data_IF_491211436737
#
_entry.id   IF_491211436737
#
_cell.length_a   1.000
_cell.length_b   1.000
_cell.length_c   1.000
_cell.angle_alpha   90.00
_cell.angle_beta   90.00
_cell.angle_gamma   90.00
#
_symmetry.space_group_name_H-M   'P 1'
#
loop_
_entity.id
_entity.type
_entity.pdbx_description
1 polymer ?
#
# COMPACT_ATOMS: atom_id res chain seq x y z
N UNK A 1 29.52 6.07 27.88
CA UNK A 1 30.54 7.12 27.04
C UNK A 1 30.40 8.27 27.70
N UNK A 2 31.52 9.18 28.11
CA UNK A 2 31.71 10.31 28.49
C UNK A 2 31.32 11.38 27.80
N UNK A 3 29.94 11.80 27.90
CA UNK A 3 29.64 13.17 27.54
C UNK A 3 30.56 14.74 28.86
N UNK A 4 31.41 15.31 27.76
CA UNK A 4 31.30 16.57 28.52
C UNK A 4 30.75 17.30 28.90
N UNK A 5 30.06 17.54 30.14
CA UNK A 5 28.98 18.56 30.19
C UNK A 5 29.62 20.30 30.29
N UNK A 6 31.01 20.48 30.27
CA UNK A 6 31.44 22.02 30.25
C UNK A 6 31.12 22.31 28.58
N UNK A 7 30.85 21.15 27.48
CA UNK A 7 30.77 21.46 26.20
C UNK A 7 29.04 21.61 25.98
N UNK A 8 28.82 22.09 24.71
CA UNK A 8 27.62 22.30 23.75
C UNK A 8 27.44 21.56 22.84
N UNK A 9 26.65 20.54 22.65
CA UNK A 9 26.56 19.76 21.20
C UNK A 9 25.69 20.34 20.01
N UNK A 10 25.49 19.54 18.98
CA UNK A 10 24.37 19.18 17.99
C UNK A 10 24.21 17.98 17.96
N UNK A 11 22.54 17.48 18.86
CA UNK A 11 21.82 17.13 18.65
C UNK A 11 21.18 16.15 17.43
N UNK A 12 21.48 15.30 16.93
CA UNK A 12 20.68 14.41 15.83
C UNK A 12 19.89 13.12 15.98
N UNK A 13 18.76 13.04 15.34
CA UNK A 13 18.36 11.74 14.75
C UNK A 13 18.78 10.95 13.96
N UNK A 14 19.07 9.91 13.92
CA UNK A 14 19.07 9.18 12.37
C UNK A 14 18.13 9.16 11.39
N UNK A 15 18.49 8.78 10.53
CA UNK A 15 17.33 9.39 8.68
C UNK A 15 16.61 7.94 9.22
N UNK A 16 17.04 6.83 9.83
CA UNK A 16 16.02 5.45 9.55
C UNK A 16 15.11 5.26 10.85
N UNK A 17 15.47 6.78 11.69
CA UNK A 17 14.29 6.62 12.87
C UNK A 17 13.08 7.22 12.64
N UNK A 18 11.97 6.31 13.09
CA UNK A 18 10.45 6.55 12.73
C UNK A 18 9.90 7.44 14.35
N UNK A 19 9.95 8.51 14.14
CA UNK A 19 9.59 9.25 14.97
C UNK A 19 7.66 9.34 15.49
N UNK A 20 7.13 9.20 16.60
CA UNK A 20 5.94 9.15 16.80
C UNK A 20 5.51 9.92 18.02
N UNK A 21 4.38 11.35 17.94
CA UNK A 21 4.20 12.08 19.05
C UNK A 21 2.94 11.05 19.28
N UNK A 22 2.21 10.84 20.80
CA UNK A 22 0.95 10.90 21.13
C UNK A 22 0.92 11.96 21.90
N UNK A 23 -0.23 12.29 22.55
CA UNK A 23 -0.63 13.96 23.41
C UNK A 23 0.19 13.68 24.38
N UNK A 24 1.00 12.94 24.91
CA UNK A 24 2.25 13.50 26.21
C UNK A 24 3.08 12.71 26.13
N UNK A 25 3.48 12.13 25.39
CA UNK A 25 4.39 10.78 25.05
C UNK A 25 5.06 11.09 23.46
N UNK A 26 6.35 10.21 23.26
CA UNK A 26 7.20 10.28 22.00
C UNK A 26 7.61 9.02 22.13
N UNK A 27 7.71 8.10 21.12
CA UNK A 27 7.94 6.99 20.35
C UNK A 27 9.01 7.46 19.26
N UNK A 28 10.40 6.80 19.41
CA UNK A 28 11.28 6.91 18.59
C UNK A 28 11.82 5.15 18.49
N UNK A 29 11.53 4.93 17.17
CA UNK A 29 11.79 3.77 16.50
C UNK A 29 13.05 3.47 15.26
N UNK A 30 13.89 2.48 16.07
CA UNK A 30 14.70 2.02 14.66
C UNK A 30 13.87 1.44 13.77
N UNK A 31 13.79 1.29 12.42
CA UNK A 31 13.48 0.89 11.54
C UNK A 31 13.99 -0.17 10.91
N UNK A 32 15.43 -0.22 11.57
CA UNK A 32 16.44 -1.30 10.90
C UNK A 32 16.18 -2.62 11.82
N UNK A 33 16.53 -2.38 13.44
CA UNK A 33 16.03 -3.56 13.86
C UNK A 33 15.24 -3.55 14.81
N UNK A 34 14.24 -2.81 14.58
CA UNK A 34 13.18 -2.53 16.18
C UNK A 34 12.92 -1.86 17.28
N UNK A 35 14.42 -1.52 17.59
CA UNK A 35 14.56 -0.65 18.78
C UNK A 35 14.26 0.56 18.69
N UNK A 36 13.68 1.14 20.57
CA UNK A 36 12.92 1.70 20.53
C UNK A 36 13.14 2.70 21.90
N UNK A 37 12.38 3.82 21.94
CA UNK A 37 13.02 4.70 22.88
C UNK A 37 11.40 5.22 23.27
N UNK A 38 10.86 5.05 24.45
CA UNK A 38 9.48 5.55 24.69
C UNK A 38 9.35 6.88 26.02
N UNK A 39 9.00 8.06 25.93
CA UNK A 39 9.56 8.63 26.83
C UNK A 39 8.10 9.75 26.93
N UNK A 40 7.64 9.76 28.20
CA UNK A 40 6.63 10.77 28.59
C UNK A 40 7.29 11.95 29.34
N UNK A 41 8.57 12.33 29.78
CA UNK A 41 9.00 13.46 30.26
C UNK A 41 8.86 14.73 29.11
N UNK A 42 8.18 15.31 29.44
CA UNK A 42 7.85 16.69 29.06
C UNK A 42 9.17 17.48 28.79
N UNK A 43 10.14 17.19 29.21
CA UNK A 43 11.02 17.48 28.82
C UNK A 43 12.22 16.96 27.65
N UNK A 44 11.95 15.49 27.11
CA UNK A 44 12.29 14.82 26.32
C UNK A 44 11.37 15.03 25.37
N UNK A 45 9.99 15.44 25.04
CA UNK A 45 9.06 15.44 24.32
C UNK A 45 9.59 16.87 23.67
N UNK A 46 9.64 17.71 24.58
CA UNK A 46 10.33 19.34 24.12
C UNK A 46 11.58 19.25 23.03
N UNK A 47 12.04 18.86 23.46
CA UNK A 47 13.36 18.25 23.02
C UNK A 47 12.97 17.71 21.47
N UNK A 48 12.61 16.46 21.32
CA UNK A 48 12.74 15.88 20.36
C UNK A 48 11.40 16.43 19.51
N UNK A 49 10.39 17.52 19.33
CA UNK A 49 9.41 18.69 19.15
C UNK A 49 10.59 19.52 18.34
N UNK A 50 11.41 20.41 19.23
CA UNK A 50 12.73 20.81 18.44
C UNK A 50 13.37 20.36 17.28
N UNK A 51 13.93 19.05 17.97
CA UNK A 51 14.33 18.46 16.77
C UNK A 51 13.17 18.68 15.36
N UNK A 52 12.21 18.01 15.43
CA UNK A 52 11.56 18.17 14.47
C UNK A 52 10.63 19.03 13.63
N UNK A 53 11.06 19.94 14.19
CA UNK A 53 11.11 21.60 13.68
C UNK A 53 11.44 21.85 12.17
N UNK A 54 10.85 21.94 11.02
CA UNK A 54 11.26 22.50 9.93
C UNK A 54 12.58 23.64 9.38
N UNK A 55 12.47 24.69 10.63
CA UNK A 55 13.55 25.34 11.00
C UNK A 55 14.92 24.99 11.43
N UNK A 56 14.82 23.76 12.01
CA UNK A 56 16.16 23.07 12.49
C UNK A 56 16.46 22.01 11.68
N UNK A 57 16.43 21.61 10.64
CA UNK A 57 16.65 20.96 9.86
C UNK A 57 17.31 19.50 10.17
N UNK A 58 16.19 18.70 11.37
CA UNK A 58 16.91 17.51 12.15
C UNK A 58 17.92 17.38 12.89
N UNK A 59 18.33 19.21 13.22
CA UNK A 59 19.19 19.49 14.34
C UNK A 59 19.28 20.23 14.91
N UNK A 60 19.46 19.92 16.38
CA UNK A 60 19.30 21.12 17.38
C UNK A 60 20.61 21.62 18.23
N UNK A 61 20.60 22.20 18.87
CA UNK A 61 21.63 22.82 19.60
C UNK A 61 21.12 22.15 21.27
N UNK A 62 21.91 21.51 21.58
CA UNK A 62 21.98 21.28 23.18
C UNK A 62 23.31 22.03 23.98
N UNK A 63 22.82 22.65 24.89
CA UNK A 63 23.54 23.52 25.87
C UNK A 63 24.25 22.44 27.10
N UNK A 64 25.21 23.16 27.46
CA UNK A 64 25.93 22.37 28.49
C UNK A 64 25.11 22.73 30.02
N UNK A 65 24.10 23.99 30.16
CA UNK A 65 22.63 23.91 31.61
C UNK A 65 21.99 22.79 30.80
N UNK A 66 21.69 22.27 29.76
CA UNK A 66 20.31 21.52 29.32
C UNK A 66 21.12 19.95 29.33
N UNK A 67 22.32 20.18 29.88
CA UNK A 67 23.32 18.74 30.00
C UNK A 67 23.34 18.32 31.24
N UNK A 68 22.86 19.19 32.01
CA UNK A 68 23.12 19.07 33.64
C UNK A 68 21.60 18.25 34.03
N UNK A 69 20.66 18.25 32.80
CA UNK A 69 19.45 17.47 33.66
C UNK A 69 20.03 16.22 33.15
N UNK A 70 19.08 15.07 34.44
CA UNK A 70 19.75 14.09 34.30
C UNK A 70 18.97 13.23 33.46
N UNK A 71 17.47 13.40 32.74
CA UNK A 71 17.01 13.17 32.19
C UNK A 71 16.99 12.97 30.53
N UNK A 72 17.77 14.17 30.26
CA UNK A 72 18.63 14.78 29.09
C UNK A 72 19.35 13.55 29.01
N UNK A 73 20.41 13.44 29.65
CA UNK A 73 21.58 12.99 29.80
C UNK A 73 21.31 11.60 29.59
N UNK A 74 20.41 10.63 30.54
CA UNK A 74 20.04 9.64 30.05
C UNK A 74 19.31 8.99 28.98
N UNK A 75 18.64 10.01 28.16
CA UNK A 75 17.85 9.65 26.77
C UNK A 75 19.02 9.75 25.70
N UNK A 76 20.10 10.64 26.23
CA UNK A 76 21.04 10.93 25.35
C UNK A 76 21.83 9.63 25.18
N UNK A 77 22.25 8.73 25.94
CA UNK A 77 22.71 7.52 26.32
C UNK A 77 21.87 6.55 25.93
N UNK A 78 20.33 6.53 25.89
CA UNK A 78 19.72 5.49 25.43
C UNK A 78 19.71 5.85 24.06
N UNK A 79 19.55 7.34 23.08
CA UNK A 79 19.56 6.97 21.59
C UNK A 79 21.01 6.53 21.13
N UNK A 80 21.94 6.85 21.73
CA UNK A 80 23.36 6.35 21.43
C UNK A 80 23.58 4.78 21.56
N UNK A 81 23.14 3.95 22.10
CA UNK A 81 23.47 3.05 22.83
C UNK A 81 22.33 2.48 21.60
N UNK A 82 21.02 2.16 21.58
CA UNK A 82 20.50 1.85 20.30
C UNK A 82 20.55 2.31 18.78
N UNK A 83 21.62 2.97 18.90
CA UNK A 83 21.67 3.57 17.29
C UNK A 83 20.51 4.40 16.84
N UNK A 84 19.81 5.18 17.36
CA UNK A 84 19.17 6.24 16.77
C UNK A 84 19.40 7.38 16.71
N UNK A 85 20.19 7.88 17.33
CA UNK A 85 21.01 9.45 17.10
C UNK A 85 21.99 9.54 18.11
N UNK A 86 22.74 11.10 17.20
CA UNK A 86 23.99 11.13 18.14
C UNK A 86 24.03 12.66 18.35
N UNK A 87 25.29 12.78 19.57
CA UNK A 87 25.79 13.89 20.01
C UNK A 87 27.41 14.39 18.94
N UNK A 88 27.55 15.72 18.16
CA UNK A 88 28.07 15.97 17.48
C UNK A 88 28.99 17.45 18.57
N UNK A 89 30.09 17.33 19.16
CA UNK A 89 30.70 19.02 19.62
C UNK A 89 30.66 19.90 18.63
N UNK A 90 30.29 21.15 19.08
CA UNK A 90 29.89 22.16 18.31
C UNK A 90 31.16 22.45 17.65
N UNK A 91 32.09 22.64 18.04
CA UNK A 91 33.70 22.95 17.93
C UNK A 91 33.94 21.93 16.92
N UNK A 92 33.33 21.07 16.50
CA UNK A 92 33.89 20.62 15.32
C UNK A 92 33.39 20.89 13.76
N UNK A 93 32.35 22.11 13.90
CA UNK A 93 31.74 21.84 12.44
C UNK A 93 31.62 23.74 13.03
N UNK A 94 32.33 24.53 12.23
CA UNK A 94 31.86 25.85 11.96
C UNK A 94 30.76 26.41 11.84
N UNK A 95 29.75 25.46 11.38
CA UNK A 95 28.13 26.20 11.15
C UNK A 95 27.13 25.09 11.66
N UNK A 96 26.08 25.47 11.89
CA UNK A 96 25.48 24.63 12.41
C UNK A 96 25.06 23.49 11.06
N UNK A 97 25.22 21.92 11.41
CA UNK A 97 24.90 20.73 10.67
C UNK A 97 23.40 20.88 10.41
N UNK A 98 23.09 20.35 8.98
CA UNK A 98 22.32 19.86 8.68
C UNK A 98 21.82 18.62 8.26
N UNK A 99 20.54 18.36 8.67
CA UNK A 99 19.98 16.94 8.32
C UNK A 99 18.68 16.75 7.37
N UNK A 100 18.92 16.00 6.35
CA UNK A 100 17.64 16.09 5.54
C UNK A 100 16.99 15.23 5.86
N UNK A 101 15.68 15.80 6.25
CA UNK A 101 14.68 15.05 6.75
C UNK A 101 13.66 15.51 5.64
N UNK A 102 12.90 13.82 5.93
CA UNK A 102 12.16 14.29 4.58
C UNK A 102 10.69 15.00 5.06
N UNK A 103 10.06 15.85 4.76
CA UNK A 103 8.81 16.47 5.05
C UNK A 103 8.19 16.34 4.03
N UNK A 104 7.06 15.23 4.46
CA UNK A 104 5.69 15.08 3.68
C UNK A 104 5.09 16.36 2.89
N UNK A 105 5.36 16.69 1.49
CA UNK A 105 4.57 17.62 0.93
C UNK A 105 3.47 17.37 0.48
N UNK A 106 2.13 17.75 1.44
CA UNK A 106 1.06 17.73 0.21
C UNK A 106 0.58 18.64 -0.46
N UNK A 107 0.33 18.17 -1.73
CA UNK A 107 0.36 19.49 -3.06
C UNK A 107 -1.00 20.25 -2.57
N UNK A 108 -2.13 19.23 -1.99
CA UNK A 108 -3.40 19.83 -1.33
C UNK A 108 -3.44 20.33 -0.22
N UNK A 109 -2.58 20.27 1.02
CA UNK A 109 -2.46 21.12 2.29
C UNK A 109 -3.63 22.15 1.98
N UNK A 110 -4.70 22.03 3.37
CA UNK A 110 -5.27 23.03 3.52
C UNK A 110 -5.40 24.68 3.32
N UNK A 111 -3.48 24.58 4.08
CA UNK A 111 -3.19 25.75 4.00
C UNK A 111 -2.78 26.26 3.33
N UNK A 112 -2.20 25.65 2.11
CA UNK A 112 -1.77 25.77 0.84
C UNK A 112 -3.16 26.30 -0.18
N UNK A 113 -4.25 25.74 0.04
CA UNK A 113 -5.80 26.13 -0.64
C UNK A 113 -6.59 27.24 -0.51
N UNK A 114 -5.70 28.03 1.22
CA UNK A 114 -5.90 29.14 1.47
C UNK A 114 -5.15 30.16 0.93
N UNK A 115 -4.23 29.98 0.45
CA UNK A 115 -3.62 31.01 -0.59
C UNK A 115 -3.39 31.32 -1.53
N UNK A 116 -4.64 30.37 -2.39
CA UNK A 116 -4.53 30.16 -3.78
C UNK A 116 -6.12 30.31 -4.33
N UNK A 117 -6.54 31.88 -3.76
CA UNK A 117 -8.22 31.80 -3.99
C UNK A 117 -8.54 31.25 -5.16
N UNK A 118 -8.31 31.12 -6.16
CA UNK A 118 -8.72 30.41 -7.29
C UNK A 118 -9.12 28.73 -7.39
N UNK A 119 -8.32 28.42 -6.76
CA UNK A 119 -8.55 26.54 -6.59
C UNK A 119 -9.58 26.36 -5.20
N UNK A 120 -11.08 25.79 -5.90
CA UNK A 120 -12.31 25.86 -5.06
C UNK A 120 -11.62 23.81 -4.70
N UNK A 121 -12.00 23.53 -3.12
CA UNK A 121 -11.67 22.15 -3.09
C UNK A 121 -12.44 21.08 -4.17
N UNK A 122 -11.82 20.44 -4.12
CA UNK A 122 -12.31 19.62 -5.21
C UNK A 122 -12.51 19.82 -6.91
N UNK A 123 -11.67 21.26 -7.34
CA UNK A 123 -11.67 20.75 -8.73
C UNK A 123 -10.49 19.90 -8.64
N UNK A 124 -10.79 19.56 -9.97
CA UNK A 124 -10.10 18.20 -10.71
C UNK A 124 -10.37 17.19 -9.88
N UNK A 125 -11.22 16.89 -9.26
CA UNK A 125 -11.26 15.53 -8.41
C UNK A 125 -11.17 14.16 -9.37
N UNK A 126 -11.77 14.48 -10.59
CA UNK A 126 -11.88 13.56 -11.93
C UNK A 126 -10.21 12.96 -12.27
N UNK A 127 -9.36 14.26 -12.32
CA UNK A 127 -7.71 14.15 -12.38
C UNK A 127 -7.46 12.35 -11.38
N UNK A 128 -7.84 12.68 -10.71
CA UNK A 128 -7.08 11.83 -9.35
C UNK A 128 -8.13 10.24 -9.64
N UNK A 129 -9.10 10.70 -10.40
CA UNK A 129 -9.95 9.29 -10.46
C UNK A 129 -9.10 8.33 -11.63
N UNK A 130 -8.39 6.83 -11.13
CA UNK A 130 -7.16 6.08 -11.89
C UNK A 130 -8.50 5.44 -12.06
N UNK A 131 -9.54 4.44 -11.67
CA UNK A 131 -9.70 3.32 -11.57
C UNK A 131 -11.42 3.27 -11.62
N UNK A 132 -12.35 3.18 -12.16
CA UNK A 132 -13.49 2.73 -11.86
C UNK A 132 -14.23 1.29 -11.94
N UNK A 133 -14.93 0.88 -11.22
CA UNK A 133 -15.76 -0.36 -11.34
C UNK A 133 -16.96 -0.25 -11.13
N UNK A 134 -17.09 -1.02 -12.29
CA UNK A 134 -18.75 -1.50 -13.04
C UNK A 134 -19.09 -3.00 -12.59
N UNK A 135 -19.87 -2.77 -11.33
CA UNK A 135 -20.69 -3.90 -10.81
C UNK A 135 -21.87 -4.41 -11.37
N UNK A 136 -21.54 -5.91 -11.91
CA UNK A 136 -22.43 -6.07 -12.73
C UNK A 136 -23.47 -7.62 -11.91
N UNK A 137 -24.86 -7.21 -11.60
CA UNK A 137 -25.31 -8.10 -10.58
C UNK A 137 -26.81 -8.71 -11.53
N UNK A 138 -27.49 -9.59 -11.37
CA UNK A 138 -27.95 -10.83 -11.74
C UNK A 138 -29.50 -10.00 -12.24
N UNK A 139 -29.60 -9.45 -11.20
CA UNK A 139 -31.06 -9.68 -10.85
C UNK A 139 -31.46 -7.61 -10.76
N UNK A 140 -30.54 -6.73 -11.61
CA UNK A 140 -31.16 -5.38 -12.06
C UNK A 140 -30.31 -4.89 -13.30
N UNK A 141 -30.57 -5.38 -13.65
CA UNK A 141 -29.20 -4.47 -15.17
C UNK A 141 -29.92 -2.97 -15.94
N UNK A 142 -28.87 -2.43 -15.19
CA UNK A 142 -29.04 -0.46 -15.80
C UNK A 142 -29.02 -0.99 -17.52
N UNK A 143 -30.16 -0.20 -18.01
CA UNK A 143 -30.22 -0.07 -19.27
C UNK A 143 -28.88 1.39 -20.11
N UNK A 144 -28.51 0.45 -21.14
CA UNK A 144 -26.69 0.87 -21.70
C UNK A 144 -26.99 2.47 -21.55
N UNK A 145 -28.18 2.97 -22.03
CA UNK A 145 -28.26 4.50 -22.06
C UNK A 145 -27.40 5.50 -21.04
N UNK A 146 -27.52 4.83 -19.50
CA UNK A 146 -27.38 5.05 -18.30
C UNK A 146 -25.73 4.84 -18.31
N UNK A 147 -25.50 3.75 -19.10
CA UNK A 147 -24.03 3.58 -18.85
C UNK A 147 -23.51 4.30 -19.89
N UNK A 148 -23.71 5.04 -20.87
CA UNK A 148 -23.55 5.93 -22.21
C UNK A 148 -22.84 7.20 -21.18
N UNK A 149 -24.12 8.29 -20.75
CA UNK A 149 -23.62 8.82 -20.11
C UNK A 149 -22.64 8.97 -18.95
N UNK A 150 -22.51 8.19 -18.01
CA UNK A 150 -21.42 7.74 -17.25
C UNK A 150 -20.11 7.74 -18.20
N UNK A 151 -19.82 6.77 -19.18
CA UNK A 151 -18.76 6.17 -20.03
C UNK A 151 -18.40 8.09 -20.66
N UNK A 152 -19.32 8.55 -20.99
CA UNK A 152 -19.23 10.01 -21.85
C UNK A 152 -18.02 10.71 -20.65
N UNK A 153 -18.37 10.62 -19.36
CA UNK A 153 -17.55 11.29 -18.45
C UNK A 153 -15.99 10.55 -17.98
N UNK A 154 -15.79 9.43 -18.34
CA UNK A 154 -14.64 8.81 -18.05
C UNK A 154 -13.48 8.66 -19.03
N UNK A 155 -13.81 10.04 -19.78
CA UNK A 155 -12.68 10.06 -21.19
C UNK A 155 -11.17 9.99 -20.64
N UNK A 156 -11.28 10.35 -19.43
CA UNK A 156 -9.85 10.75 -18.89
C UNK A 156 -9.47 9.29 -17.81
N UNK A 157 -10.29 8.50 -17.46
CA UNK A 157 -9.81 7.57 -16.56
C UNK A 157 -8.92 6.47 -16.87
N UNK A 158 -7.91 6.49 -16.35
CA UNK A 158 -6.65 5.03 -16.64
C UNK A 158 -7.18 3.57 -17.08
N UNK A 159 -8.80 3.27 -16.18
CA UNK A 159 -8.57 1.95 -15.93
C UNK A 159 -10.18 1.80 -15.39
N UNK A 160 -10.71 0.97 -16.21
CA UNK A 160 -12.10 0.75 -16.32
C UNK A 160 -11.99 -0.57 -15.89
N UNK A 161 -12.68 -1.27 -14.91
CA UNK A 161 -13.19 -2.69 -14.66
C UNK A 161 -14.48 -2.66 -14.47
N UNK A 162 -14.88 -3.84 -15.42
CA UNK A 162 -15.78 -4.69 -16.04
C UNK A 162 -16.09 -5.55 -14.77
N UNK A 163 -17.41 -6.21 -13.38
CA UNK A 163 -16.88 -6.71 -12.51
C UNK A 163 -17.92 -7.77 -12.49
N UNK A 164 -17.91 -9.06 -12.13
CA UNK A 164 -18.93 -10.56 -11.72
C UNK A 164 -19.70 -10.49 -12.85
N UNK A 165 -20.99 -10.72 -13.11
CA UNK A 165 -21.82 -11.33 -14.36
C UNK A 165 -21.58 -10.02 -15.56
N UNK A 166 -20.77 -9.31 -15.74
CA UNK A 166 -20.61 -8.94 -17.22
C UNK A 166 -21.21 -9.68 -18.14
N UNK A 167 -20.79 -10.68 -18.28
CA UNK A 167 -20.76 -12.00 -19.70
C UNK A 167 -22.21 -12.35 -19.72
N UNK A 168 -23.35 -12.17 -18.57
CA UNK A 168 -24.40 -12.57 -18.81
C UNK A 168 -25.39 -11.22 -19.18
N UNK A 169 -24.81 -9.98 -19.35
CA UNK A 169 -25.24 -8.49 -19.45
C UNK A 169 -26.15 -8.85 -20.81
N UNK A 170 -27.63 -8.33 -20.64
CA UNK A 170 -28.21 -8.56 -21.91
C UNK A 170 -27.81 -7.68 -23.10
N UNK A 171 -27.32 -6.48 -22.73
CA UNK A 171 -26.98 -4.97 -23.53
C UNK A 171 -25.18 -5.30 -23.70
N UNK A 172 -24.06 -6.31 -23.52
CA UNK A 172 -23.02 -6.45 -23.35
C UNK A 172 -22.17 -5.66 -24.77
N UNK A 173 -22.77 -6.20 -25.91
CA UNK A 173 -22.19 -6.00 -27.19
C UNK A 173 -22.47 -4.25 -27.41
N UNK A 174 -23.25 -3.29 -26.94
CA UNK A 174 -23.50 -2.26 -26.82
C UNK A 174 -22.74 -1.61 -26.02
N UNK A 175 -22.76 -2.68 -24.67
CA UNK A 175 -21.51 -1.76 -23.68
C UNK A 175 -20.16 -1.99 -24.17
N UNK A 176 -19.55 -2.67 -25.16
CA UNK A 176 -18.24 -2.63 -25.46
C UNK A 176 -18.23 -1.60 -26.53
N UNK A 177 -19.29 -1.81 -27.25
CA UNK A 177 -19.16 -0.53 -28.33
C UNK A 177 -18.65 1.13 -27.82
N UNK A 178 -19.35 1.28 -26.51
CA UNK A 178 -19.62 2.32 -25.48
C UNK A 178 -17.89 2.99 -25.13
N UNK A 179 -17.80 1.38 -24.44
CA UNK A 179 -15.99 1.25 -24.17
C UNK A 179 -14.95 1.55 -24.85
N UNK A 180 -15.11 0.96 -25.96
CA UNK A 180 -14.10 1.38 -27.17
C UNK A 180 -13.84 2.35 -27.33
N UNK A 181 -14.44 3.72 -27.13
CA UNK A 181 -14.26 5.16 -27.40
C UNK A 181 -13.65 5.69 -26.40
N UNK A 182 -13.56 4.82 -25.03
CA UNK A 182 -12.70 4.88 -23.69
C UNK A 182 -11.09 4.80 -24.35
N UNK A 183 -10.15 5.90 -24.20
CA UNK A 183 -8.72 5.41 -24.33
C UNK A 183 -7.93 4.51 -22.52
N UNK A 184 -9.01 4.28 -21.93
CA UNK A 184 -8.38 3.65 -20.52
C UNK A 184 -8.03 2.11 -20.72
N UNK A 185 -7.75 1.48 -19.65
CA UNK A 185 -7.12 -0.19 -19.50
C UNK A 185 -8.70 -0.65 -19.55
N UNK A 186 -9.35 -1.73 -19.88
CA UNK A 186 -10.34 -2.30 -19.95
C UNK A 186 -10.29 -3.52 -19.02
N UNK A 187 -10.29 -4.12 -17.80
CA UNK A 187 -10.12 -5.08 -17.47
C UNK A 187 -11.38 -6.05 -16.95
N UNK A 188 -11.62 -7.12 -17.34
CA UNK A 188 -12.52 -7.92 -16.70
C UNK A 188 -12.27 -8.72 -15.52
N UNK A 189 -13.06 -8.35 -14.52
CA UNK A 189 -12.85 -9.24 -12.96
C UNK A 189 -13.86 -10.01 -12.76
N UNK A 190 -13.12 -11.24 -12.51
CA UNK A 190 -14.25 -12.51 -12.53
C UNK A 190 -13.64 -13.95 -11.43
N UNK A 191 -14.48 -14.47 -11.19
CA UNK A 191 -14.17 -15.28 -10.29
C UNK A 191 -14.11 -16.51 -11.42
N UNK A 192 -12.87 -17.31 -11.18
CA UNK A 192 -12.87 -18.50 -12.39
C UNK A 192 -14.36 -19.40 -12.37
N UNK A 193 -14.88 -19.60 -11.17
CA UNK A 193 -16.13 -20.13 -11.13
C UNK A 193 -17.50 -19.95 -11.86
N UNK A 194 -17.13 -18.71 -11.85
CA UNK A 194 -18.54 -17.96 -12.72
C UNK A 194 -18.50 -17.69 -14.00
N UNK A 195 -17.05 -17.86 -14.43
CA UNK A 195 -16.65 -17.77 -15.76
C UNK A 195 -17.75 -18.59 -16.64
N UNK A 196 -18.80 -18.89 -17.46
CA UNK A 196 -19.03 -19.88 -18.77
C UNK A 196 -18.12 -19.73 -19.94
N UNK A 197 -18.04 -20.49 -20.68
CA UNK A 197 -17.10 -20.70 -21.60
C UNK A 197 -17.98 -21.01 -23.23
N UNK A 198 -19.45 -20.91 -22.74
CA UNK A 198 -19.71 -20.52 -23.83
C UNK A 198 -20.25 -19.07 -23.71
N UNK A 199 -21.15 -18.62 -22.76
CA UNK A 199 -21.04 -16.71 -22.63
C UNK A 199 -20.03 -16.10 -23.16
N UNK A 200 -18.63 -16.91 -22.50
CA UNK A 200 -17.48 -15.91 -23.45
C UNK A 200 -17.09 -15.76 -24.62
N UNK A 201 -17.42 -17.29 -25.36
CA UNK A 201 -17.71 -17.62 -26.61
C UNK A 201 -18.17 -16.33 -27.68
N UNK A 202 -19.77 -16.47 -26.62
CA UNK A 202 -21.12 -15.52 -27.51
C UNK A 202 -20.37 -14.04 -26.98
N UNK A 203 -19.80 -13.72 -26.32
CA UNK A 203 -19.48 -12.14 -25.87
C UNK A 203 -18.49 -11.27 -26.57
N UNK A 204 -17.97 -11.89 -28.03
CA UNK A 204 -17.01 -11.26 -28.95
C UNK A 204 -16.51 -10.20 -28.36
N UNK A 205 -15.21 -10.51 -26.99
CA UNK A 205 -14.97 -9.60 -26.40
C UNK A 205 -13.45 -9.27 -27.68
N UNK A 206 -12.87 -7.82 -27.39
CA UNK A 206 -11.52 -7.71 -28.14
C UNK A 206 -10.17 -8.04 -27.29
N UNK A 207 -9.57 -8.39 -28.02
CA UNK A 207 -7.98 -9.01 -27.68
C UNK A 207 -7.09 -8.09 -26.51
N UNK A 208 -8.00 -6.63 -26.47
CA UNK A 208 -7.62 -5.29 -25.82
C UNK A 208 -7.61 -5.75 -24.61
N UNK A 209 -9.10 -5.86 -23.98
CA UNK A 209 -10.00 -6.44 -22.60
C UNK A 209 -8.28 -7.18 -22.22
N UNK A 210 -8.28 -7.17 -21.01
CA UNK A 210 -7.32 -8.14 -19.95
C UNK A 210 -8.49 -8.28 -18.92
N UNK A 211 -8.03 -9.75 -18.49
CA UNK A 211 -8.64 -10.63 -17.37
C UNK A 211 -8.37 -10.66 -16.26
N UNK A 212 -8.47 -10.30 -14.54
CA UNK A 212 -8.16 -10.90 -13.83
C UNK A 212 -9.43 -11.95 -13.30
N UNK A 213 -8.29 -12.90 -12.95
CA UNK A 213 -9.36 -13.93 -12.62
C UNK A 213 -9.12 -14.60 -11.68
N UNK A 214 -10.27 -14.43 -9.95
CA UNK A 214 -10.06 -14.41 -8.55
C UNK A 214 -10.11 -16.67 -8.77
N UNK A 215 -8.99 -17.36 -8.37
CA UNK A 215 -9.51 -18.57 -8.12
C UNK A 215 -9.46 -18.82 -6.88
N UNK A 216 -10.39 -19.81 -6.33
CA UNK A 216 -10.41 -20.00 -5.14
C UNK A 216 -10.54 -21.53 -5.28
N UNK A 217 -10.11 -22.16 -4.20
CA UNK A 217 -9.61 -23.92 -4.29
C UNK A 217 -10.70 -24.36 -3.47
N UNK A 218 -10.88 -25.88 -3.53
CA UNK A 218 -10.32 -26.94 -4.67
C UNK A 218 -11.26 -26.48 -5.73
N UNK A 219 -10.55 -26.41 -6.97
CA UNK A 219 -10.75 -26.09 -8.22
C UNK A 219 -11.57 -27.21 -8.98
N UNK A 220 -12.88 -26.68 -9.52
CA UNK A 220 -13.57 -27.83 -10.88
C UNK A 220 -12.27 -27.91 -12.08
N UNK A 221 -11.56 -29.43 -11.91
CA UNK A 221 -10.76 -29.43 -13.28
C UNK A 221 -11.05 -29.92 -14.22
N UNK A 222 -12.37 -30.17 -14.66
CA UNK A 222 -13.17 -30.43 -15.68
C UNK A 222 -13.35 -28.94 -16.39
N UNK A 223 -14.11 -28.24 -15.57
CA UNK A 223 -13.56 -26.45 -15.97
C UNK A 223 -12.56 -25.77 -16.14
N UNK A 224 -12.10 -26.06 -15.77
CA UNK A 224 -10.44 -25.31 -15.62
C UNK A 224 -9.90 -25.79 -16.81
N UNK A 225 -9.82 -27.25 -17.45
CA UNK A 225 -8.88 -27.44 -18.78
C UNK A 225 -9.90 -27.32 -19.68
N UNK A 226 -11.33 -27.00 -19.76
CA UNK A 226 -11.89 -26.41 -20.84
C UNK A 226 -11.96 -24.75 -20.64
N UNK A 227 -12.33 -24.19 -19.18
CA UNK A 227 -11.38 -22.87 -19.46
C UNK A 227 -10.37 -21.79 -19.85
N UNK A 228 -9.67 -22.24 -19.00
CA UNK A 228 -7.67 -21.82 -19.06
C UNK A 228 -7.10 -21.43 -20.61
N UNK A 229 -6.95 -22.68 -21.52
CA UNK A 229 -6.48 -22.60 -22.94
C UNK A 229 -7.23 -21.84 -23.84
N UNK A 230 -8.07 -21.37 -23.76
CA UNK A 230 -9.10 -20.57 -24.54
C UNK A 230 -8.60 -18.67 -24.32
N UNK A 231 -8.53 -18.99 -22.10
CA UNK A 231 -8.42 -17.38 -21.79
C UNK A 231 -7.16 -17.05 -22.54
N UNK A 232 -6.44 -17.72 -22.07
CA UNK A 232 -4.62 -17.64 -22.34
C UNK A 232 -4.00 -17.52 -23.83
N UNK A 233 -5.13 -18.16 -24.55
CA UNK A 233 -5.05 -18.18 -25.63
C UNK A 233 -5.14 -16.69 -26.79
N UNK A 234 -5.94 -15.72 -26.44
CA UNK A 234 -6.65 -15.14 -26.74
C UNK A 234 -6.14 -13.43 -26.15
N UNK A 235 -6.39 -13.62 -24.46
CA UNK A 235 -6.56 -12.41 -23.64
C UNK A 235 -5.11 -12.33 -22.41
N UNK A 236 -4.65 -10.93 -22.26
CA UNK A 236 -3.95 -11.12 -21.58
C UNK A 236 -4.74 -11.38 -19.90
N UNK A 237 -4.36 -12.39 -18.96
CA UNK A 237 -4.40 -12.95 -17.82
C UNK A 237 -3.91 -12.39 -16.75
N UNK A 238 -4.10 -12.08 -15.53
CA UNK A 238 -3.46 -12.18 -14.38
C UNK A 238 -4.27 -12.79 -13.65
N UNK A 239 -4.15 -14.05 -12.75
CA UNK A 239 -4.66 -15.39 -11.81
C UNK A 239 -4.08 -14.39 -10.57
N UNK A 240 -5.57 -14.32 -9.42
CA UNK A 240 -5.60 -13.74 -7.89
C UNK A 240 -5.46 -15.73 -7.53
N UNK A 241 -4.50 -15.82 -6.69
CA UNK A 241 -5.22 -17.58 -6.38
C UNK A 241 -5.37 -17.08 -4.59
N UNK A 242 -6.26 -17.60 -4.10
CA UNK A 242 -6.94 -17.35 -3.43
C UNK A 242 -6.31 -18.59 -2.27
N UNK A 243 -5.04 -18.25 -1.16
CA UNK A 243 -4.86 -19.12 -0.66
C UNK A 243 -5.31 -19.24 0.86
N UNK A 244 -5.97 -20.63 1.96
CA UNK A 244 -5.93 -20.88 2.88
C UNK A 244 -4.97 -21.73 3.53
N UNK A 245 -4.41 -22.13 2.89
CA UNK A 245 -3.57 -23.48 3.49
C UNK A 245 -1.95 -24.00 2.47
N UNK A 246 -1.24 -24.56 3.20
CA UNK A 246 0.06 -25.21 2.69
C UNK A 246 -0.32 -25.48 1.14
N UNK A 247 -1.43 -26.84 1.00
CA UNK A 247 -1.46 -27.66 0.37
C UNK A 247 -2.15 -26.40 -0.83
N UNK A 248 -2.95 -25.90 -1.22
CA UNK A 248 -3.03 -24.67 -2.06
C UNK A 248 -1.99 -24.07 -2.74
N UNK A 249 -0.96 -23.74 -1.85
CA UNK A 249 0.21 -23.73 -2.55
C UNK A 249 0.63 -24.45 -3.60
N UNK A 250 0.62 -25.92 -3.12
CA UNK A 250 1.29 -27.03 -4.29
C UNK A 250 0.50 -27.30 -5.08
N UNK A 251 -0.85 -26.92 -5.38
CA UNK A 251 -2.16 -27.39 -5.88
C UNK A 251 -1.44 -25.87 -7.38
N UNK A 252 -1.24 -24.35 -7.02
CA UNK A 252 -1.01 -23.52 -7.59
C UNK A 252 0.20 -23.76 -8.46
N UNK A 253 1.65 -24.34 -7.66
CA UNK A 253 2.71 -24.82 -8.76
C UNK A 253 2.30 -25.61 -9.49
N UNK A 254 1.35 -26.45 -9.47
CA UNK A 254 1.12 -27.65 -10.41
C UNK A 254 0.17 -26.81 -11.67
N UNK A 255 -0.69 -26.50 -11.34
CA UNK A 255 -1.20 -25.33 -12.62
C UNK A 255 -0.44 -24.41 -12.98
N UNK A 256 0.25 -23.35 -12.76
CA UNK A 256 0.91 -22.83 -13.11
C UNK A 256 2.02 -23.30 -14.25
N UNK A 257 2.98 -24.05 -13.66
CA UNK A 257 3.57 -25.15 -14.25
C UNK A 257 2.90 -26.03 -15.33
N UNK A 258 1.82 -26.20 -15.12
CA UNK A 258 1.12 -27.48 -16.72
C UNK A 258 0.42 -25.67 -17.69
N UNK A 259 0.12 -24.52 -17.50
CA UNK A 259 -0.42 -23.56 -18.00
C UNK A 259 0.26 -22.69 -18.50
N UNK A 260 1.78 -22.78 -18.00
CA UNK A 260 2.41 -21.68 -18.22
C UNK A 260 2.30 -20.60 -17.56
N UNK A 261 1.24 -20.50 -16.51
CA UNK A 261 0.80 -19.04 -16.33
C UNK A 261 2.25 -18.23 -15.27
N UNK A 262 2.77 -16.96 -16.42
CA UNK A 262 3.32 -16.03 -15.85
C UNK A 262 2.29 -15.11 -15.07
N UNK A 263 1.70 -14.70 -15.66
CA UNK A 263 1.08 -13.38 -14.51
C UNK A 263 0.19 -13.75 -13.79
N UNK A 264 0.63 -13.86 -12.14
CA UNK A 264 -0.41 -14.49 -11.53
C UNK A 264 0.30 -13.74 -9.50
N UNK A 265 -0.87 -13.79 -8.66
CA UNK A 265 0.01 -13.45 -7.38
C UNK A 265 -0.75 -14.01 -6.37
N UNK A 266 -0.66 -14.48 -5.38
CA UNK A 266 -0.91 -15.30 -3.97
C UNK A 266 -1.51 -14.35 -3.09
N UNK A 267 -2.94 -14.79 -2.76
CA UNK A 267 -3.42 -14.01 -2.24
C UNK A 267 -3.82 -14.79 -0.66
N UNK A 268 -3.52 -14.91 0.32
CA UNK A 268 -3.64 -15.77 1.43
C UNK A 268 -5.24 -14.99 1.95
N UNK A 269 -5.94 -15.65 2.20
CA UNK A 269 -7.44 -15.34 3.10
C UNK A 269 -7.28 -16.02 4.25
N UNK A 270 -7.44 -15.11 5.43
CA UNK A 270 -8.07 -15.48 6.37
C UNK A 270 -9.49 -16.40 6.73
N UNK A 271 -9.70 -17.47 7.41
CA UNK A 271 -10.81 -17.93 7.43
C UNK A 271 -11.65 -18.15 8.72
N UNK A 272 -10.25 -17.52 9.99
CA UNK A 272 -10.72 -17.81 11.33
C UNK A 272 -10.01 -19.35 12.09
N UNK A 273 -9.25 -20.06 10.96
CA UNK A 273 -9.20 -20.86 11.36
C UNK A 273 -7.69 -21.47 10.95
N UNK A 274 -7.13 -21.04 10.17
CA UNK A 274 -5.57 -20.95 9.76
C UNK A 274 -4.62 -19.60 10.15
N UNK A 275 -4.69 -19.45 11.32
CA UNK A 275 -3.95 -18.62 12.20
C UNK A 275 -2.60 -18.22 11.75
N UNK A 276 -1.96 -20.07 11.69
CA UNK A 276 -0.94 -20.68 11.89
C UNK A 276 -0.36 -20.71 10.80
N UNK A 277 -1.01 -20.69 9.22
CA UNK A 277 -0.48 -20.55 8.26
C UNK A 277 -0.17 -18.92 8.13
N UNK A 278 -0.70 -18.10 8.41
CA UNK A 278 -0.23 -16.54 8.78
C UNK A 278 0.85 -16.22 9.31
N UNK A 279 1.23 -16.69 10.80
CA UNK A 279 2.55 -17.07 10.94
C UNK A 279 3.51 -17.16 10.44
N UNK A 280 3.17 -18.32 9.85
CA UNK A 280 4.59 -19.01 8.86
C UNK A 280 4.54 -18.31 7.99
N UNK A 281 4.09 -18.06 7.59
CA UNK A 281 4.14 -17.45 5.85
C UNK A 281 4.47 -16.37 5.34
N UNK A 282 3.50 -15.64 6.73
CA UNK A 282 3.12 -14.18 6.20
C UNK A 282 3.64 -13.16 7.36
N UNK A 283 3.94 -13.54 8.28
CA UNK A 283 4.61 -12.81 9.83
C UNK A 283 5.83 -12.33 9.18
N UNK A 284 5.77 -11.03 9.76
CA UNK A 284 7.16 -9.85 9.43
C UNK A 284 8.56 -10.10 10.02
N UNK A 285 8.73 -11.26 11.03
CA UNK A 285 9.70 -11.85 11.91
C UNK A 285 10.25 -13.20 10.63
N UNK A 286 9.55 -13.60 9.72
CA UNK A 286 10.38 -14.43 8.83
C UNK A 286 10.50 -14.37 7.38
N UNK A 287 9.79 -12.80 7.36
CA UNK A 287 9.75 -12.37 5.87
C UNK A 287 10.49 -11.54 5.28
N UNK A 288 12.23 -11.97 5.29
CA UNK A 288 13.30 -11.62 4.65
C UNK A 288 13.85 -12.47 3.59
N UNK A 289 13.13 -13.71 3.19
CA UNK A 289 13.35 -14.72 1.81
C UNK A 289 12.08 -14.64 0.95
N UNK A 290 11.05 -14.31 1.13
CA UNK A 290 9.73 -14.76 -0.01
C UNK A 290 10.13 -13.24 -1.34
N UNK A 291 10.65 -13.83 -2.07
CA UNK A 291 10.91 -13.65 -3.91
C UNK A 291 9.81 -13.04 -4.00
N UNK A 292 8.56 -12.24 -3.45
CA UNK A 292 7.33 -11.92 -4.17
C UNK A 292 7.64 -10.42 -4.68
N UNK A 293 7.78 -10.25 -5.96
CA UNK A 293 7.51 -8.91 -6.58
C UNK A 293 6.58 -7.84 -6.02
N UNK A 294 5.60 -8.02 -5.19
CA UNK A 294 4.26 -7.67 -5.21
C UNK A 294 4.38 -7.61 -2.89
N UNK A 295 3.99 -6.44 -2.97
CA UNK A 295 3.84 -5.45 -1.43
C UNK A 295 3.04 -6.09 -1.17
N UNK A 296 2.86 -7.03 0.29
CA UNK A 296 1.96 -7.20 1.08
C UNK A 296 1.81 -5.52 1.87
N UNK A 297 0.85 -4.82 1.96
CA UNK A 297 0.30 -3.72 2.66
C UNK A 297 -1.19 -4.43 3.13
N UNK A 298 -1.42 -4.17 4.41
CA UNK A 298 -2.98 -4.55 4.80
C UNK A 298 -3.40 -6.33 5.42
N UNK A 299 -2.71 -6.43 6.37
CA UNK A 299 -2.75 -7.43 7.59
C UNK A 299 -3.30 -6.39 8.73
N UNK A 300 -3.92 -5.50 8.77
CA UNK A 300 -4.43 -5.06 10.05
C UNK A 300 -5.48 -5.73 10.40
N UNK A 301 -5.38 -7.19 11.07
CA UNK A 301 -6.64 -7.11 11.98
C UNK A 301 -6.81 -7.10 13.37
N UNK A 302 -7.42 -6.39 13.70
CA UNK A 302 -8.13 -6.22 15.19
C UNK A 302 -7.96 -7.41 15.90
N UNK A 303 -6.81 -7.54 16.72
CA UNK A 303 -7.27 -8.79 18.19
C UNK A 303 -8.20 -7.87 19.03
N UNK A 304 -9.12 -8.23 19.00
CA UNK A 304 -10.36 -7.74 20.05
C UNK A 304 -9.60 -8.72 21.33
N UNK A 305 -9.56 -8.32 22.62
CA UNK A 305 -9.25 -8.96 23.35
C UNK A 305 -10.33 -9.65 24.59
#
# INVERSE_FOLDING_TARGET
>A
MNIDINQNYWLTIEPYVYINFSQSSVLLYNTLDAEHIESASSTIVQLVQKITEKKNCGVCQLTNQELENKEIKNFIIDIREKFIGDILPIELSENKPIQLTPFLNFQQDKTRLNLQPNISIGENILNYLHEVNFIFDKNNELNIAVFNEVIEQLQGVPTINLCKNILEYSQLPALLNSLSKTNGKKIIINNYQDLDINNLLLANIEEEYSFLISVKFPINKYHWNSLIPLLLSKWKVQFEFQIEKEEDLTEVDQLVNNYRIENYQLKPIYNYENIDFFREYISPQKNRAVKNKSYFYNCYGKEEK
#
